data_IF_937785758623
#
_entry.id   IF_937785758623
#
_cell.length_a   1.000
_cell.length_b   1.000
_cell.length_c   1.000
_cell.angle_alpha   90.00
_cell.angle_beta   90.00
_cell.angle_gamma   90.00
#
_symmetry.space_group_name_H-M   'P 1'
#
loop_
_entity.id
_entity.type
_entity.pdbx_description
1 polymer ?
#
# COMPACT_ATOMS: atom_id res chain seq x y z
N UNK A 1 27.66 -14.29 53.85
CA UNK A 1 26.44 -13.32 53.69
C UNK A 1 26.01 -13.78 52.03
N UNK A 2 25.25 -14.54 51.53
CA UNK A 2 24.97 -15.07 50.11
C UNK A 2 24.18 -13.59 49.80
N UNK A 3 24.34 -13.05 48.54
CA UNK A 3 23.58 -12.46 47.79
C UNK A 3 22.73 -13.15 46.65
N UNK A 4 21.77 -13.21 46.53
CA UNK A 4 20.85 -14.26 45.66
C UNK A 4 20.99 -13.33 43.92
N UNK A 5 21.31 -14.07 43.19
CA UNK A 5 21.32 -13.36 41.56
C UNK A 5 19.70 -13.60 41.76
N UNK A 6 19.04 -12.39 41.18
CA UNK A 6 18.13 -11.83 40.33
C UNK A 6 17.67 -12.36 39.74
N UNK A 7 17.91 -13.52 38.65
CA UNK A 7 16.76 -13.42 37.61
C UNK A 7 15.38 -13.46 37.41
N UNK A 8 15.34 -12.32 37.30
CA UNK A 8 13.89 -11.47 36.76
C UNK A 8 13.67 -11.24 35.79
N UNK A 9 12.89 -12.30 34.74
CA UNK A 9 12.73 -11.93 33.08
C UNK A 9 11.90 -10.63 33.01
N UNK A 10 13.07 -10.12 31.68
CA UNK A 10 12.34 -8.89 31.63
C UNK A 10 11.06 -9.29 30.33
N UNK A 11 9.45 -9.32 30.40
CA UNK A 11 8.99 -10.00 29.29
C UNK A 11 7.85 -9.10 28.99
N UNK A 12 8.12 -8.87 27.87
CA UNK A 12 7.07 -8.01 26.59
C UNK A 12 6.52 -6.57 27.29
N UNK A 13 6.85 -6.03 26.59
CA UNK A 13 6.53 -4.36 26.30
C UNK A 13 6.75 -3.41 25.44
N UNK A 14 6.82 -4.51 23.76
CA UNK A 14 7.39 -3.67 22.69
C UNK A 14 5.83 -3.25 22.37
N UNK A 15 5.51 -2.37 22.62
CA UNK A 15 4.70 -0.71 22.23
C UNK A 15 5.42 -0.79 20.82
N UNK A 16 4.84 -0.95 20.00
CA UNK A 16 5.46 -0.66 18.65
C UNK A 16 5.38 1.01 18.28
N UNK A 17 5.96 1.60 18.78
CA UNK A 17 5.76 3.11 18.08
C UNK A 17 5.92 2.91 15.87
N UNK A 18 5.31 2.62 15.80
CA UNK A 18 4.94 2.67 14.10
C UNK A 18 5.14 4.36 14.42
N UNK A 19 6.10 5.21 14.77
CA UNK A 19 6.32 6.47 14.32
C UNK A 19 6.33 6.44 12.41
N UNK A 20 4.51 6.81 12.49
CA UNK A 20 4.56 7.33 10.45
C UNK A 20 5.22 8.00 10.90
N UNK A 21 6.47 7.54 9.38
CA UNK A 21 7.15 8.61 9.10
C UNK A 21 6.77 9.57 7.89
N UNK A 22 6.31 10.98 7.95
CA UNK A 22 5.91 12.01 7.77
C UNK A 22 6.20 11.95 6.11
N UNK A 23 7.56 11.06 5.73
CA UNK A 23 7.97 11.47 3.89
C UNK A 23 7.32 10.21 3.37
N UNK A 24 7.13 9.04 3.81
CA UNK A 24 6.90 8.03 2.66
C UNK A 24 5.38 7.93 2.55
N UNK A 25 5.32 8.18 0.97
CA UNK A 25 3.84 8.02 -0.30
C UNK A 25 4.21 6.67 -0.08
N UNK A 26 2.94 6.03 0.89
CA UNK A 26 2.52 4.47 0.61
C UNK A 26 2.61 4.36 -0.75
N UNK A 27 3.42 2.73 -0.59
CA UNK A 27 3.38 1.91 -2.26
C UNK A 27 2.08 2.17 -3.08
N UNK A 28 1.16 2.14 -2.10
CA UNK A 28 -0.42 1.71 -2.60
C UNK A 28 -0.62 2.98 -3.40
N UNK A 29 -0.35 4.47 -3.25
CA UNK A 29 -0.31 5.72 -3.55
C UNK A 29 0.50 5.10 -5.01
N UNK A 30 1.92 5.31 -4.80
CA UNK A 30 2.38 5.03 -5.82
C UNK A 30 1.61 4.27 -7.12
N UNK A 31 1.41 3.39 -7.02
CA UNK A 31 0.44 2.34 -7.43
C UNK A 31 -0.87 3.06 -8.05
N UNK A 32 -1.18 3.51 -7.44
CA UNK A 32 -2.48 4.48 -7.69
C UNK A 32 -2.39 5.21 -8.82
N UNK A 33 -0.79 6.09 -8.24
CA UNK A 33 -0.64 7.13 -9.61
C UNK A 33 -0.12 6.43 -11.08
N UNK A 34 0.39 5.42 -10.66
CA UNK A 34 1.38 5.36 -12.29
C UNK A 34 -0.28 4.36 -13.32
N UNK A 35 -0.75 3.94 -12.37
CA UNK A 35 -2.26 3.14 -12.55
C UNK A 35 -3.13 4.35 -13.61
N UNK A 36 -2.89 5.56 -13.15
CA UNK A 36 -4.05 6.64 -13.69
C UNK A 36 -2.83 6.93 -14.69
N UNK A 37 -1.61 7.33 -14.52
CA UNK A 37 -0.79 7.24 -15.68
C UNK A 37 -1.17 6.65 -16.76
N UNK A 38 -0.94 4.85 -16.57
CA UNK A 38 -1.48 4.40 -17.98
C UNK A 38 -3.04 4.67 -18.69
N UNK A 39 -3.74 4.68 -17.49
CA UNK A 39 -5.23 4.89 -17.99
C UNK A 39 -4.93 6.13 -18.34
N UNK A 40 -4.86 7.40 -18.68
CA UNK A 40 -4.83 8.14 -19.20
C UNK A 40 -4.51 8.25 -20.76
N UNK A 41 -3.12 7.26 -21.17
CA UNK A 41 -2.42 7.01 -21.65
C UNK A 41 -3.35 6.40 -23.26
N UNK A 42 -4.29 5.06 -22.24
CA UNK A 42 -5.24 4.60 -22.98
C UNK A 42 -6.58 4.98 -23.53
N UNK A 43 -6.99 6.41 -22.83
CA UNK A 43 -8.02 6.82 -22.80
C UNK A 43 -7.33 7.88 -23.81
N UNK A 44 -6.25 8.76 -24.21
CA UNK A 44 -5.65 9.64 -24.95
C UNK A 44 -5.14 8.74 -26.84
N UNK A 45 -4.89 7.37 -26.51
CA UNK A 45 -5.12 6.29 -27.78
C UNK A 45 -6.22 6.48 -28.51
N UNK A 46 -7.07 6.39 -27.82
CA UNK A 46 -8.66 6.43 -28.13
C UNK A 46 -9.12 4.24 -27.91
N UNK A 47 -9.03 4.20 -26.97
CA UNK A 47 -9.41 3.12 -26.59
C UNK A 47 -10.27 2.72 -25.88
N UNK A 48 -11.28 1.57 -26.67
CA UNK A 48 -12.59 1.41 -25.93
C UNK A 48 -12.48 0.97 -24.65
N UNK A 49 -13.66 1.83 -23.74
CA UNK A 49 -13.38 1.07 -22.17
C UNK A 49 -12.54 0.77 -21.34
N UNK A 50 -11.26 1.85 -21.30
CA UNK A 50 -9.99 1.75 -20.89
C UNK A 50 -9.65 1.08 -19.03
N UNK A 51 -9.07 0.23 -19.09
CA UNK A 51 -9.07 -0.40 -17.55
C UNK A 51 -7.65 -0.69 -17.48
N UNK A 52 -6.64 -0.26 -16.04
CA UNK A 52 -5.47 -0.67 -15.84
C UNK A 52 -5.45 -2.06 -15.20
N UNK A 53 -4.65 -2.32 -15.02
CA UNK A 53 -4.27 -3.14 -13.68
C UNK A 53 -3.10 -2.88 -12.73
N UNK A 54 -3.08 -3.23 -11.73
CA UNK A 54 -1.93 -3.04 -10.36
C UNK A 54 -1.48 -3.98 -9.68
N UNK A 55 -0.62 -4.88 -9.39
CA UNK A 55 -0.28 -5.47 -8.24
C UNK A 55 0.37 -4.78 -7.31
N UNK A 56 0.09 -4.57 -6.01
CA UNK A 56 0.78 -4.69 -4.84
C UNK A 56 1.93 -5.65 -4.09
N UNK A 57 2.37 -5.59 -3.91
CA UNK A 57 3.22 -6.89 -3.52
C UNK A 57 3.74 -6.46 -2.12
N UNK A 58 3.69 -6.47 -1.39
CA UNK A 58 4.08 -6.39 0.49
C UNK A 58 4.57 -7.91 1.15
N UNK A 59 5.84 -7.82 0.77
CA UNK A 59 6.66 -9.35 1.80
C UNK A 59 5.98 -10.10 0.61
N UNK A 60 5.09 -10.89 1.84
CA UNK A 60 4.72 -12.42 1.07
C UNK A 60 3.21 -12.28 0.57
N UNK A 61 2.43 -11.35 0.92
CA UNK A 61 0.96 -10.86 0.23
C UNK A 61 1.17 -9.87 -1.51
N UNK A 62 0.00 -10.68 -1.83
CA UNK A 62 -0.37 -10.09 -3.23
C UNK A 62 -1.38 -9.54 -3.03
N UNK A 63 -1.73 -8.35 -3.53
CA UNK A 63 -3.06 -7.75 -3.78
C UNK A 63 -3.46 -7.55 -5.16
N UNK A 64 -4.37 -7.56 -5.89
CA UNK A 64 -4.50 -7.08 -7.26
C UNK A 64 -5.50 -6.21 -7.40
N UNK A 65 -4.85 -4.91 -7.74
CA UNK A 65 -5.90 -4.04 -8.33
C UNK A 65 -6.26 -3.78 -9.68
N UNK A 66 -7.77 -3.20 -9.85
CA UNK A 66 -8.27 -2.54 -11.27
C UNK A 66 -8.78 -1.16 -10.92
N UNK A 67 -8.13 -0.33 -12.07
CA UNK A 67 -8.78 1.40 -11.98
C UNK A 67 -9.40 1.31 -13.31
N UNK A 68 -10.47 1.83 -13.74
CA UNK A 68 -11.20 2.37 -14.38
C UNK A 68 -11.31 4.07 -14.37
N UNK A 69 -11.87 4.05 -15.83
CA UNK A 69 -12.47 5.45 -16.34
C UNK A 69 -13.03 6.14 -15.15
N UNK A 70 -12.81 7.62 -14.75
CA UNK A 70 -13.46 8.49 -14.19
C UNK A 70 -14.62 8.04 -13.90
N UNK A 71 -15.30 8.12 -12.45
CA UNK A 71 -17.22 7.77 -12.33
C UNK A 71 -16.90 9.38 -11.67
N UNK A 72 -18.00 10.12 -12.26
CA UNK A 72 -18.07 11.62 -11.47
C UNK A 72 -17.14 12.19 -10.73
N UNK A 73 -15.85 12.35 -11.86
CA UNK A 73 -14.54 12.87 -11.74
C UNK A 73 -13.35 12.30 -10.92
N UNK A 74 -14.05 11.17 -10.39
CA UNK A 74 -13.07 10.40 -9.34
C UNK A 74 -12.92 8.86 -9.59
N UNK A 75 -11.38 9.03 -9.77
CA UNK A 75 -10.82 7.22 -10.23
C UNK A 75 -11.29 6.15 -9.24
N UNK A 76 -11.63 5.32 -9.40
CA UNK A 76 -12.02 3.83 -8.70
C UNK A 76 -10.62 3.29 -8.50
N UNK A 77 -9.95 2.57 -7.22
CA UNK A 77 -8.90 1.84 -7.44
C UNK A 77 -9.81 0.31 -6.89
N UNK A 78 -10.24 -0.43 -7.67
CA UNK A 78 -10.75 -1.18 -6.90
C UNK A 78 -10.09 -2.74 -6.56
N UNK A 79 -9.81 -2.95 -5.28
CA UNK A 79 -9.41 -4.94 -4.93
C UNK A 79 -10.01 -5.64 -5.81
N UNK A 80 -9.36 -6.73 -6.20
CA UNK A 80 -10.07 -7.57 -6.78
C UNK A 80 -10.20 -9.14 -5.85
#
# INVERSE_FOLDING_TARGET
MYKPSNDSAWSYGTEGFIQAKPDLISDYIKLAKEMKLILHKLVHVGMNSPRTFGILVEGATIEVYAMDIQYNGVYRLLKL
#
